data_IF_627329090258
#
_entry.id   IF_627329090258
#
_cell.length_a   1.000
_cell.length_b   1.000
_cell.length_c   1.000
_cell.angle_alpha   90.00
_cell.angle_beta   90.00
_cell.angle_gamma   90.00
#
_symmetry.space_group_name_H-M   'P 1'
#
loop_
_entity.id
_entity.type
_entity.pdbx_description
1 polymer ?
#
# COMPACT_ATOMS: atom_id res chain seq x y z
N UNK A 1 25.19 22.77 22.92
CA UNK A 1 24.02 22.63 23.47
C UNK A 1 23.38 21.45 24.06
N UNK A 2 23.16 20.76 24.95
CA UNK A 2 22.50 19.24 25.30
C UNK A 2 21.80 19.14 24.54
N UNK A 3 20.98 17.84 23.21
CA UNK A 3 19.45 17.89 22.58
C UNK A 3 19.16 16.93 24.19
N UNK A 4 18.12 16.94 24.81
CA UNK A 4 17.20 16.73 25.73
C UNK A 4 15.90 16.27 25.37
N UNK A 5 15.59 14.78 25.97
CA UNK A 5 15.25 14.06 25.45
C UNK A 5 13.65 14.43 25.07
N UNK A 6 13.18 15.77 24.98
CA UNK A 6 12.13 16.49 24.59
C UNK A 6 12.25 16.62 22.92
N UNK A 7 12.90 16.91 22.44
CA UNK A 7 13.14 16.14 20.70
C UNK A 7 12.67 14.71 20.68
N UNK A 8 13.28 13.76 21.19
CA UNK A 8 13.04 12.23 20.85
C UNK A 8 11.89 11.90 20.95
N UNK A 9 11.26 12.44 22.44
CA UNK A 9 9.75 12.04 22.68
C UNK A 9 8.41 13.39 21.82
N UNK A 10 9.31 14.31 21.25
CA UNK A 10 8.29 14.98 20.14
C UNK A 10 8.03 14.20 18.84
N UNK A 11 9.36 13.51 18.62
CA UNK A 11 9.43 12.53 17.69
C UNK A 11 8.38 11.54 17.60
N UNK A 12 8.46 10.68 18.54
CA UNK A 12 7.29 9.77 18.99
C UNK A 12 5.94 10.38 19.24
N UNK A 13 5.43 11.29 19.86
CA UNK A 13 4.34 11.97 19.32
C UNK A 13 3.66 12.44 18.36
N UNK A 14 4.68 12.69 17.60
CA UNK A 14 4.44 13.23 16.36
C UNK A 14 4.10 11.95 15.30
N UNK A 15 4.72 10.79 15.78
CA UNK A 15 4.58 9.58 15.18
C UNK A 15 3.36 8.50 14.97
N UNK A 16 2.91 8.82 16.96
CA UNK A 16 1.62 8.89 17.36
C UNK A 16 0.68 9.22 16.72
N UNK A 17 1.08 10.62 16.54
CA UNK A 17 -0.40 11.15 16.22
C UNK A 17 -0.69 11.41 14.44
N UNK A 18 0.17 10.79 13.87
CA UNK A 18 0.03 10.58 12.45
C UNK A 18 -0.04 8.99 12.15
N UNK A 19 0.08 8.00 12.74
CA UNK A 19 -0.65 7.00 12.94
C UNK A 19 -1.72 6.65 12.82
N UNK A 20 -2.45 7.26 14.00
CA UNK A 20 -4.00 7.96 14.94
C UNK A 20 -4.58 8.09 13.37
N UNK A 21 -4.28 9.27 13.06
CA UNK A 21 -4.56 9.97 11.74
C UNK A 21 -4.59 9.10 10.93
N UNK A 22 -4.15 8.23 10.24
CA UNK A 22 -3.92 7.25 9.00
C UNK A 22 -4.59 5.71 9.74
N UNK A 23 -5.21 5.74 11.17
CA UNK A 23 -6.46 4.95 11.39
C UNK A 23 -7.54 5.79 11.52
N UNK A 24 -7.64 6.66 11.68
CA UNK A 24 -8.66 6.99 11.04
C UNK A 24 -9.34 7.34 9.86
N UNK A 25 -8.36 7.52 9.08
CA UNK A 25 -9.06 7.38 7.56
C UNK A 25 -9.35 6.58 7.04
N UNK A 26 -8.66 5.32 7.61
CA UNK A 26 -9.07 3.94 7.07
C UNK A 26 -10.40 3.27 8.12
N UNK A 27 -11.02 3.78 8.98
CA UNK A 27 -12.33 3.64 9.72
C UNK A 27 -13.33 4.72 8.75
N UNK A 28 -13.13 5.68 8.22
CA UNK A 28 -13.76 6.63 7.53
C UNK A 28 -14.35 6.04 6.08
N UNK A 29 -13.42 4.99 5.84
CA UNK A 29 -13.53 4.25 4.53
C UNK A 29 -14.56 2.96 4.27
N UNK A 30 -15.03 3.11 3.33
CA UNK A 30 -16.38 2.21 3.60
C UNK A 30 -15.33 0.81 2.95
N UNK A 31 -13.98 1.18 1.70
CA UNK A 31 -13.44 0.17 1.26
C UNK A 31 -12.38 -0.02 1.63
N UNK A 32 -11.60 -1.30 1.96
CA UNK A 32 -9.98 -1.53 2.45
C UNK A 32 -9.30 -1.40 1.22
N UNK A 33 -8.41 -0.45 1.83
CA UNK A 33 -7.24 -0.09 1.28
C UNK A 33 -7.76 0.52 -0.56
N UNK A 34 -8.54 2.27 0.24
CA UNK A 34 -8.44 2.99 -0.98
C UNK A 34 -7.32 3.69 -1.29
N UNK A 35 -7.29 3.88 -2.56
CA UNK A 35 -6.43 5.34 -3.06
C UNK A 35 -5.88 6.47 -2.05
N UNK A 36 -6.69 6.89 -1.53
CA UNK A 36 -7.02 7.47 -0.60
C UNK A 36 -6.02 7.57 0.67
N UNK A 37 -6.75 6.17 1.04
CA UNK A 37 -5.46 5.77 2.41
C UNK A 37 -4.20 5.51 2.52
N UNK A 38 -3.67 4.90 0.85
CA UNK A 38 -2.57 4.65 0.04
C UNK A 38 -1.77 5.58 0.14
N UNK A 39 -2.43 6.71 -0.51
CA UNK A 39 -1.77 8.05 -0.78
C UNK A 39 -1.68 8.68 0.55
N UNK A 40 -1.92 8.31 1.52
CA UNK A 40 -1.82 8.87 3.05
C UNK A 40 -0.48 8.11 3.50
N UNK A 41 -0.69 6.81 3.67
CA UNK A 41 0.52 5.71 3.86
C UNK A 41 1.59 6.18 2.87
N UNK A 42 1.53 6.63 1.73
CA UNK A 42 2.95 6.94 0.73
C UNK A 42 3.58 8.76 1.97
N UNK A 43 2.66 9.18 2.13
CA UNK A 43 2.47 10.78 2.97
C UNK A 43 3.41 10.80 3.79
N UNK A 44 3.12 9.68 4.85
CA UNK A 44 3.47 9.32 6.31
C UNK A 44 4.89 8.88 6.38
N UNK A 45 4.60 7.97 5.67
CA UNK A 45 6.40 7.29 4.68
C UNK A 45 6.99 8.36 5.01
N UNK A 46 7.16 9.66 3.83
CA UNK A 46 7.91 10.86 3.06
C UNK A 46 7.71 11.47 4.54
N UNK A 47 7.08 11.80 5.17
CA UNK A 47 7.06 12.93 6.33
C UNK A 47 7.94 12.47 7.67
N UNK A 48 7.75 11.00 7.71
CA UNK A 48 8.47 10.65 8.57
C UNK A 48 10.16 10.36 8.30
N UNK A 49 10.57 9.82 7.24
CA UNK A 49 11.86 9.96 6.69
C UNK A 49 12.23 11.81 7.00
N UNK A 50 11.22 12.86 6.61
CA UNK A 50 11.92 14.00 6.94
C UNK A 50 12.06 14.17 8.18
N UNK A 51 10.85 13.98 9.20
CA UNK A 51 10.93 14.69 10.55
C UNK A 51 12.41 14.01 11.13
N UNK A 52 12.58 11.97 10.86
CA UNK A 52 14.35 11.76 11.10
C UNK A 52 14.92 12.78 10.51
N UNK A 53 15.57 13.44 9.61
CA UNK A 53 16.48 13.89 8.85
C UNK A 53 16.63 15.16 10.09
N UNK A 54 15.43 15.83 10.56
CA UNK A 54 15.83 16.91 11.20
C UNK A 54 15.99 16.58 12.70
N UNK A 55 15.67 15.16 13.04
CA UNK A 55 15.83 14.84 14.31
C UNK A 55 17.39 14.45 14.74
N UNK A 56 17.98 14.55 13.39
CA UNK A 56 19.49 14.01 13.43
C UNK A 56 20.29 15.18 13.57
N UNK A 57 20.01 16.04 12.95
CA UNK A 57 20.31 17.20 12.88
C UNK A 57 20.24 17.81 14.08
N UNK A 58 19.18 17.77 14.69
CA UNK A 58 19.26 18.62 16.22
C UNK A 58 19.85 17.64 17.25
N UNK A 59 19.73 16.44 17.01
CA UNK A 59 20.77 15.16 18.08
C UNK A 59 22.22 15.64 18.07
N UNK A 60 22.77 16.00 17.07
CA UNK A 60 24.22 16.83 16.85
C UNK A 60 24.95 15.15 17.30
N UNK A 61 24.81 14.34 16.55
CA UNK A 61 25.10 13.20 16.63
C UNK A 61 26.91 12.83 16.02
N UNK A 62 27.60 12.50 16.38
CA UNK A 62 28.87 12.46 16.31
C UNK A 62 28.99 11.77 14.98
N UNK A 63 29.98 12.35 14.14
CA UNK A 63 30.15 12.04 12.66
C UNK A 63 31.17 10.31 12.23
N UNK A 64 30.79 9.68 11.39
CA UNK A 64 30.83 8.57 11.03
C UNK A 64 30.83 7.24 12.07
N UNK A 65 30.32 7.46 12.98
CA UNK A 65 29.42 6.64 13.88
C UNK A 65 28.72 5.51 13.39
N UNK A 66 28.64 4.31 14.28
CA UNK A 66 27.62 3.42 14.05
C UNK A 66 26.63 3.40 13.70
N UNK A 67 26.07 3.98 14.46
CA UNK A 67 24.49 5.00 14.04
C UNK A 67 24.33 5.45 12.50
N UNK A 68 25.35 5.78 11.98
CA UNK A 68 25.05 5.85 10.48
C UNK A 68 25.20 5.25 9.51
N UNK A 69 25.66 3.71 9.72
CA UNK A 69 25.76 2.16 9.18
C UNK A 69 24.27 1.92 9.44
N UNK A 70 23.76 1.97 10.54
CA UNK A 70 22.47 1.90 11.11
C UNK A 70 21.65 2.54 10.22
N UNK A 71 21.29 3.79 10.05
CA UNK A 71 20.39 4.42 9.23
C UNK A 71 20.39 4.52 7.91
N UNK A 72 21.68 4.01 7.10
CA UNK A 72 21.95 4.09 5.40
C UNK A 72 21.58 2.97 5.32
N UNK A 73 21.74 1.38 6.35
CA UNK A 73 21.19 0.07 5.94
C UNK A 73 19.47 0.12 5.93
N UNK A 74 19.44 1.03 6.87
CA UNK A 74 17.77 0.68 7.22
C UNK A 74 16.69 1.95 5.78
N UNK A 75 17.48 2.87 5.72
CA UNK A 75 17.23 3.86 4.33
C UNK A 75 17.28 3.15 3.24
N UNK A 76 18.41 2.43 3.04
CA UNK A 76 18.72 1.44 1.95
C UNK A 76 17.63 0.02 1.74
N UNK A 77 16.96 -0.65 2.54
CA UNK A 77 16.08 -1.05 2.60
C UNK A 77 14.62 -0.25 2.11
N UNK A 78 14.50 0.56 2.74
CA UNK A 78 13.17 1.85 2.72
C UNK A 78 12.97 2.10 0.82
N UNK A 79 14.47 2.43 0.57
CA UNK A 79 14.51 2.67 -0.82
C UNK A 79 14.04 1.57 -2.08
N UNK A 80 14.92 0.58 -1.51
CA UNK A 80 14.71 -0.67 -2.44
C UNK A 80 13.40 -0.78 -2.60
N UNK A 81 12.62 -1.07 -1.44
CA UNK A 81 10.85 -1.65 -1.24
C UNK A 81 10.22 -0.54 -2.45
N UNK A 82 10.51 0.95 -2.06
CA UNK A 82 9.84 2.19 -2.59
C UNK A 82 10.45 1.46 -4.47
N UNK A 83 11.26 1.14 -5.04
CA UNK A 83 11.65 0.75 -5.86
C UNK A 83 10.49 -0.58 -6.62
N UNK A 84 10.34 -1.32 -5.89
CA UNK A 84 9.30 -2.02 -6.01
C UNK A 84 8.18 -2.12 -5.90
N UNK A 85 7.54 -1.12 -5.39
CA UNK A 85 6.69 0.05 -5.28
C UNK A 85 6.13 0.39 -6.35
N UNK A 86 6.85 1.29 -6.56
CA UNK A 86 6.90 1.78 -7.95
C UNK A 86 6.55 0.94 -9.20
N UNK A 87 7.13 0.37 -9.25
CA UNK A 87 6.76 -0.97 -10.56
C UNK A 87 5.16 -1.02 -10.19
N UNK A 88 5.00 -1.70 -9.27
CA UNK A 88 3.97 -1.94 -9.23
C UNK A 88 2.66 -1.04 -9.30
N UNK A 89 2.89 0.50 -9.23
CA UNK A 89 2.41 1.76 -9.30
C UNK A 89 2.13 1.92 -10.57
N UNK A 90 3.44 2.01 -11.76
CA UNK A 90 3.56 2.00 -13.12
C UNK A 90 2.52 1.24 -13.90
N UNK A 91 2.61 0.15 -13.12
CA UNK A 91 1.24 -0.77 -13.98
C UNK A 91 -0.01 -1.08 -13.39
N UNK A 92 -0.32 0.00 -12.69
CA UNK A 92 -1.65 0.70 -12.36
C UNK A 92 -1.96 1.32 -13.35
N UNK A 93 -0.79 2.66 -13.56
CA UNK A 93 -0.98 3.78 -14.15
C UNK A 93 -1.68 2.91 -16.19
N UNK A 94 -0.89 2.19 -15.98
CA UNK A 94 -1.37 1.55 -17.61
C UNK A 94 -2.69 0.90 -17.62
N UNK A 95 -3.15 0.43 -16.62
CA UNK A 95 -4.32 -0.24 -16.26
C UNK A 95 -5.39 0.57 -16.76
N UNK A 96 -5.22 2.36 -15.93
CA UNK A 96 -6.00 2.79 -15.89
C UNK A 96 -5.95 3.74 -17.10
N UNK A 97 -4.84 4.06 -17.59
CA UNK A 97 -5.60 4.17 -19.17
C UNK A 97 -6.12 3.38 -20.23
N UNK A 98 -5.40 1.81 -19.87
CA UNK A 98 -6.90 1.23 -20.83
C UNK A 98 -8.27 1.28 -20.23
N UNK A 99 -9.08 1.47 -19.13
CA UNK A 99 -10.12 2.08 -18.45
C UNK A 99 -10.58 3.05 -18.81
N UNK A 100 -9.79 4.39 -19.14
CA UNK A 100 -10.06 5.48 -19.27
C UNK A 100 -10.72 5.86 -20.92
N UNK A 101 -9.48 4.62 -21.43
CA UNK A 101 -10.21 4.67 -23.20
C UNK A 101 -11.41 4.19 -23.13
N UNK A 102 -11.65 2.74 -22.55
CA UNK A 102 -13.25 2.52 -22.76
C UNK A 102 -14.03 3.29 -22.23
N UNK A 103 -13.91 4.33 -21.29
CA UNK A 103 -14.51 5.53 -21.22
C UNK A 103 -15.20 6.53 -22.22
N UNK A 104 -14.41 6.75 -22.76
CA UNK A 104 -13.73 7.43 -24.03
C UNK A 104 -15.08 6.83 -24.99
N UNK A 105 -14.71 5.85 -25.29
CA UNK A 105 -15.60 5.08 -26.12
C UNK A 105 -16.79 4.50 -26.06
N UNK A 106 -17.00 4.83 -24.46
CA UNK A 106 -18.26 4.41 -23.86
C UNK A 106 -19.16 5.74 -24.03
N UNK A 107 -19.05 7.00 -23.98
CA UNK A 107 -19.04 7.87 -23.98
C UNK A 107 -19.51 8.67 -25.34
N UNK A 108 -18.86 7.92 -26.62
CA UNK A 108 -18.93 8.17 -27.60
C UNK A 108 -20.22 7.75 -28.55
N UNK A 109 -20.40 6.11 -27.83
CA UNK A 109 -21.48 5.20 -28.24
C UNK A 109 -22.81 6.06 -27.18
N UNK A 110 -22.79 6.73 -26.24
CA UNK A 110 -23.86 7.06 -25.58
C UNK A 110 -24.14 8.47 -25.92
N UNK A 111 -23.07 9.32 -27.26
CA UNK A 111 -23.57 10.71 -28.07
C UNK A 111 -24.25 10.17 -29.03
N UNK A 112 -23.43 8.98 -29.90
CA UNK A 112 -24.37 8.24 -31.49
C UNK A 112 -25.68 7.61 -30.97
N UNK A 113 -26.26 7.95 -30.16
CA UNK A 113 -27.47 7.17 -29.96
C UNK A 113 -28.99 7.16 -30.79
N UNK A 114 -28.35 6.95 -32.32
CA UNK A 114 -29.43 6.91 -33.59
C UNK A 114 -28.51 6.53 -34.40
N UNK A 115 -27.39 5.65 -34.37
CA UNK A 115 -27.08 4.44 -35.59
C UNK A 115 -25.52 3.27 -34.74
N UNK A 116 -26.58 2.24 -34.71
CA UNK A 116 -25.79 1.28 -34.20
C UNK A 116 -24.69 0.87 -35.23
N UNK A 117 -23.65 1.54 -34.47
CA UNK A 117 -22.65 1.47 -35.50
C UNK A 117 -21.29 -0.27 -35.20
N UNK A 118 -21.65 -0.88 -36.19
CA UNK A 118 -21.03 -2.12 -36.10
C UNK A 118 -19.60 -2.02 -35.17
N UNK A 119 -18.73 -1.27 -35.87
CA UNK A 119 -17.45 -1.09 -35.58
C UNK A 119 -17.21 -0.42 -34.43
N UNK A 120 -17.51 0.41 -33.57
CA UNK A 120 -17.62 1.00 -31.81
C UNK A 120 -17.63 -0.19 -31.08
N UNK A 121 -19.02 -0.64 -31.31
CA UNK A 121 -19.20 -2.25 -30.78
C UNK A 121 -17.67 -3.18 -30.88
N UNK A 122 -17.34 -2.94 -31.99
CA UNK A 122 -16.15 -4.07 -31.91
C UNK A 122 -14.95 -3.49 -31.22
N UNK A 123 -14.73 -1.91 -31.07
CA UNK A 123 -13.76 -1.31 -30.12
C UNK A 123 -14.27 -1.78 -28.82
N UNK A 124 -15.27 -1.64 -28.82
CA UNK A 124 -15.33 -1.58 -26.87
C UNK A 124 -15.11 -3.12 -26.81
N UNK A 125 -15.48 -3.98 -27.21
CA UNK A 125 -15.30 -4.93 -27.13
C UNK A 125 -13.41 -5.64 -27.04
N UNK A 126 -12.90 -4.87 -27.36
CA UNK A 126 -11.42 -4.79 -27.78
C UNK A 126 -10.98 -4.44 -26.64
N UNK A 127 -11.51 -3.03 -26.49
CA UNK A 127 -11.05 -2.36 -25.16
C UNK A 127 -11.16 -3.14 -23.83
N UNK A 128 -12.41 -3.29 -23.73
CA UNK A 128 -12.52 -4.17 -22.39
C UNK A 128 -11.60 -6.17 -22.29
N UNK A 129 -11.46 -6.28 -23.25
CA UNK A 129 -9.88 -7.58 -23.58
C UNK A 129 -8.68 -7.33 -23.74
N UNK A 130 -8.75 -6.07 -23.73
CA UNK A 130 -6.99 -5.93 -23.39
C UNK A 130 -7.25 -4.98 -21.98
N UNK A 131 -8.31 -4.54 -21.04
CA UNK A 131 -8.17 -4.04 -19.95
C UNK A 131 -8.28 -5.15 -18.59
N UNK A 132 -8.62 -6.24 -19.29
CA UNK A 132 -8.95 -7.77 -18.57
C UNK A 132 -7.64 -8.33 -18.74
N UNK A 133 -6.78 -8.20 -20.12
CA UNK A 133 -5.84 -8.78 -19.89
C UNK A 133 -4.59 -8.10 -19.47
N UNK A 134 -4.75 -6.70 -19.31
CA UNK A 134 -4.10 -5.60 -18.27
C UNK A 134 -3.90 -6.27 -16.81
N UNK A 135 -4.91 -6.44 -16.14
CA UNK A 135 -5.68 -6.70 -14.54
C UNK A 135 -4.88 -8.29 -14.40
N UNK A 136 -5.10 -9.39 -15.64
CA UNK A 136 -4.51 -10.56 -15.38
C UNK A 136 -2.86 -10.20 -15.40
N UNK A 137 -1.93 -9.53 -16.22
CA UNK A 137 -0.63 -9.13 -16.10
C UNK A 137 -0.66 -8.65 -14.40
N UNK A 138 -1.61 -7.34 -14.43
CA UNK A 138 -1.20 -6.58 -12.79
C UNK A 138 -1.02 -7.88 -12.00
N UNK A 139 -1.83 -8.99 -11.75
CA UNK A 139 -1.79 -9.77 -10.66
C UNK A 139 -0.31 -10.46 -10.80
N UNK A 140 -0.33 -11.14 -12.03
CA UNK A 140 0.81 -12.21 -11.79
C UNK A 140 2.24 -11.71 -12.13
N UNK A 141 2.56 -10.51 -12.99
CA UNK A 141 3.61 -10.12 -12.78
C UNK A 141 4.05 -8.94 -11.33
N UNK A 142 3.26 -8.75 -10.50
CA UNK A 142 2.94 -8.42 -9.22
C UNK A 142 3.70 -9.96 -8.28
N UNK A 143 2.66 -10.53 -8.27
CA UNK A 143 3.19 -11.52 -7.76
C UNK A 143 4.65 -12.13 -8.24
N UNK A 144 5.25 -12.20 -9.09
CA UNK A 144 6.68 -12.52 -9.45
C UNK A 144 7.28 -11.57 -8.72
N UNK A 145 7.16 -10.35 -8.39
CA UNK A 145 7.94 -9.04 -7.93
C UNK A 145 7.92 -9.38 -6.53
N UNK A 146 6.45 -10.37 -6.03
CA UNK A 146 6.51 -10.13 -4.21
C UNK A 146 7.43 -11.80 -3.80
N UNK A 147 7.03 -12.20 -5.04
CA UNK A 147 7.89 -13.45 -4.32
C UNK A 147 9.20 -13.69 -4.54
N UNK A 148 10.00 -12.68 -5.87
CA UNK A 148 11.71 -12.78 -6.68
C UNK A 148 11.91 -11.74 -5.46
N UNK A 149 11.54 -10.09 -4.94
CA UNK A 149 12.18 -9.25 -4.23
C UNK A 149 11.71 -8.84 -2.65
N UNK A 150 10.17 -9.55 -2.54
CA UNK A 150 9.58 -8.59 -1.34
C UNK A 150 10.14 -9.87 0.03
N UNK A 151 10.03 -11.11 -0.28
CA UNK A 151 10.98 -12.05 0.42
C UNK A 151 12.56 -12.21 0.66
N UNK A 152 13.10 -11.41 -0.45
CA UNK A 152 14.24 -10.72 0.05
C UNK A 152 14.66 -9.53 1.00
N UNK A 153 13.46 -8.52 0.76
CA UNK A 153 13.49 -7.29 1.31
C UNK A 153 13.02 -7.43 3.06
N UNK A 154 12.36 -9.11 3.75
CA UNK A 154 12.67 -9.02 5.07
C UNK A 154 11.60 -8.04 6.08
N UNK A 155 10.85 -7.82 5.67
CA UNK A 155 9.71 -6.72 6.23
C UNK A 155 9.64 -6.86 7.65
N UNK A 156 10.51 -7.89 8.43
CA UNK A 156 10.52 -8.69 9.43
C UNK A 156 9.97 -7.38 10.87
N UNK A 157 8.65 -7.68 10.68
CA UNK A 157 7.78 -7.00 12.02
C UNK A 157 8.66 -7.68 12.97
N UNK A 158 8.43 -8.68 13.25
CA UNK A 158 8.74 -9.91 14.71
C UNK A 158 10.38 -9.79 14.81
N UNK A 159 11.08 -8.70 15.00
CA UNK A 159 12.56 -8.75 15.33
C UNK A 159 12.14 -8.50 16.42
N UNK A 160 13.30 -9.24 17.97
CA UNK A 160 13.08 -8.96 18.97
C UNK A 160 13.67 -7.91 19.38
N UNK A 161 12.60 -7.60 20.55
CA UNK A 161 13.29 -5.73 20.92
C UNK A 161 14.18 -5.79 21.40
N UNK A 162 15.20 -4.75 20.97
CA UNK A 162 16.42 -5.07 21.74
C UNK A 162 16.58 -3.90 23.14
N UNK A 163 17.24 -4.83 23.98
CA UNK A 163 17.31 -4.45 25.21
C UNK A 163 17.12 -2.28 25.34
N UNK A 164 16.56 -1.81 26.24
CA UNK A 164 16.20 -0.18 26.75
C UNK A 164 17.78 0.52 26.22
N UNK A 165 19.12 -0.46 27.21
CA UNK A 165 20.47 0.02 27.14
C UNK A 165 20.64 0.17 25.82
N UNK A 166 20.20 -0.18 24.88
CA UNK A 166 20.89 -0.28 23.37
C UNK A 166 19.80 0.54 22.84
N UNK A 167 18.47 0.82 22.72
CA UNK A 167 18.07 2.05 22.44
C UNK A 167 18.11 3.56 22.99
N UNK A 168 18.85 3.07 24.08
CA UNK A 168 18.71 4.74 24.76
C UNK A 168 20.41 5.12 23.81
N UNK A 169 21.11 4.38 22.95
CA UNK A 169 22.21 4.75 22.42
C UNK A 169 21.83 5.79 21.47
N UNK A 170 23.42 6.53 21.33
CA UNK A 170 23.43 7.93 20.48
C UNK A 170 22.03 9.13 20.72
N UNK A 171 22.05 9.40 22.38
CA UNK A 171 21.31 10.75 22.69
C UNK A 171 19.51 9.73 22.39
N UNK A 172 19.48 8.59 22.45
CA UNK A 172 18.09 8.02 22.20
C UNK A 172 18.01 7.91 20.55
N UNK A 173 18.60 7.98 19.70
CA UNK A 173 18.59 8.05 18.30
C UNK A 173 18.24 6.67 18.20
N UNK A 174 18.72 5.52 18.57
CA UNK A 174 19.07 4.14 17.88
C UNK A 174 17.26 3.83 18.53
N UNK A 175 16.62 4.12 19.45
CA UNK A 175 15.54 3.92 19.58
C UNK A 175 14.14 4.83 18.57
N UNK A 176 14.80 5.65 18.42
CA UNK A 176 14.18 6.14 16.96
C UNK A 176 14.48 5.26 15.66
N UNK A 177 15.34 4.92 14.72
CA UNK A 177 15.77 4.15 14.02
C UNK A 177 14.74 2.73 14.37
N UNK A 178 14.73 2.29 15.22
CA UNK A 178 13.71 1.34 15.85
C UNK A 178 12.48 1.51 15.34
N UNK A 179 11.44 2.50 16.13
CA UNK A 179 10.42 3.31 15.89
C UNK A 179 10.39 3.39 14.60
N UNK A 180 11.24 3.63 13.57
CA UNK A 180 11.37 4.29 12.00
C UNK A 180 11.36 2.78 11.26
N UNK A 181 11.79 1.91 11.67
CA UNK A 181 12.29 0.80 11.03
C UNK A 181 10.68 0.31 11.06
N UNK A 182 10.30 -0.25 12.52
CA UNK A 182 8.85 -0.61 12.51
C UNK A 182 7.52 0.08 11.97
N UNK A 183 7.64 1.72 11.82
CA UNK A 183 6.59 2.17 11.29
C UNK A 183 6.85 2.23 9.84
N UNK A 184 8.01 1.82 9.10
CA UNK A 184 8.22 1.86 7.73
C UNK A 184 7.69 0.98 7.25
N UNK A 185 8.50 -0.16 7.72
CA UNK A 185 7.71 -1.76 7.10
C UNK A 185 6.31 -1.76 7.60
N UNK A 186 5.80 -1.27 7.84
CA UNK A 186 4.35 -1.88 8.42
C UNK A 186 3.82 -0.92 7.16
N UNK A 187 4.47 0.44 7.16
CA UNK A 187 3.58 0.99 6.04
C UNK A 187 3.72 0.54 4.59
N UNK A 188 5.37 -0.01 4.32
CA UNK A 188 5.43 -0.85 3.08
C UNK A 188 4.72 -1.45 2.65
N UNK A 189 4.59 -2.86 3.70
CA UNK A 189 3.42 -3.67 3.81
C UNK A 189 2.18 -3.53 3.60
N UNK A 190 1.50 -2.38 3.64
CA UNK A 190 0.16 -1.70 3.53
C UNK A 190 0.05 -1.40 2.03
N UNK A 191 1.37 -1.20 1.71
CA UNK A 191 1.44 -0.43 0.51
C UNK A 191 1.58 -1.82 -0.90
N UNK A 192 2.14 -2.08 -0.35
CA UNK A 192 2.75 -3.70 -0.95
C UNK A 192 1.21 -4.25 -1.23
N UNK A 193 0.46 -4.79 0.05
CA UNK A 193 -0.70 -5.49 -0.06
C UNK A 193 -1.83 -4.19 -1.03
N UNK A 194 -1.89 -3.28 -1.22
CA UNK A 194 -2.40 -1.94 -2.20
C UNK A 194 -2.41 -2.13 -3.53
N UNK A 195 -0.94 -2.19 -3.92
CA UNK A 195 -0.78 -2.30 -5.20
C UNK A 195 -0.16 -3.34 -5.91
N UNK A 196 0.36 -4.11 -5.32
CA UNK A 196 0.84 -5.62 -5.53
C UNK A 196 0.27 -7.05 -5.37
N UNK A 197 0.07 -7.03 -4.37
CA UNK A 197 -0.62 -8.86 -4.09
C UNK A 197 -0.53 -8.79 -2.36
N UNK A 198 -1.45 -9.12 -1.79
CA UNK A 198 -1.35 -9.78 -0.73
C UNK A 198 -1.63 -11.31 -0.60
N UNK A 199 -0.33 -11.99 0.12
CA UNK A 199 -0.07 -13.45 0.75
C UNK A 199 -0.48 -13.65 2.08
N UNK A 200 -1.10 -14.41 2.38
CA UNK A 200 -1.31 -14.74 4.22
C UNK A 200 -0.26 -16.17 4.09
N UNK A 201 0.68 -15.75 4.60
CA UNK A 201 1.62 -16.71 5.23
C UNK A 201 1.65 -16.45 6.87
N UNK A 202 0.76 -17.54 7.33
CA UNK A 202 0.21 -16.67 8.66
C UNK A 202 0.58 -16.96 9.65
N UNK A 203 2.08 -16.38 9.82
CA UNK A 203 3.04 -16.73 11.27
C UNK A 203 3.65 -15.30 10.95
N UNK A 204 4.07 -14.56 9.95
CA UNK A 204 5.39 -13.46 10.45
C UNK A 204 4.11 -11.80 10.56
N UNK A 205 3.27 -12.01 10.24
CA UNK A 205 2.05 -11.20 11.02
C UNK A 205 1.22 -11.25 11.70
N UNK A 206 1.21 -12.21 12.31
CA UNK A 206 0.99 -12.76 13.68
C UNK A 206 1.91 -12.13 15.06
N UNK A 207 2.19 -10.36 14.64
CA UNK A 207 3.08 -10.28 16.01
C UNK A 207 2.40 -11.37 17.37
N UNK A 208 3.17 -12.21 17.78
CA UNK A 208 2.43 -13.17 19.44
C UNK A 208 2.48 -11.46 19.96
N UNK A 209 1.44 -11.61 20.84
CA UNK A 209 1.23 -11.21 21.82
C UNK A 209 2.58 -10.91 22.50
N UNK A 210 3.45 -9.53 22.95
CA UNK A 210 4.74 -9.46 23.35
C UNK A 210 4.01 -8.37 24.28
N UNK A 211 3.04 -9.42 25.25
CA UNK A 211 3.05 -9.08 26.55
C UNK A 211 4.27 -8.98 27.54
N UNK A 212 4.42 -7.81 27.36
CA UNK A 212 5.27 -6.50 28.53
C UNK A 212 6.61 -6.47 27.48
N UNK A 213 6.72 -5.33 27.04
CA UNK A 213 7.47 -4.80 26.97
C UNK A 213 6.54 -2.94 26.85
N UNK A 214 6.23 -2.47 28.25
CA UNK A 214 6.18 -1.35 28.84
C UNK A 214 7.58 -0.96 28.47
N UNK A 215 8.07 0.49 27.73
CA UNK A 215 8.71 1.36 27.62
C UNK A 215 9.28 2.14 26.31
N UNK A 216 9.37 3.37 26.31
CA UNK A 216 9.91 4.51 25.20
C UNK A 216 8.95 4.46 24.11
N UNK A 217 8.46 5.66 23.78
CA UNK A 217 7.52 6.08 22.42
C UNK A 217 5.64 4.84 23.12
N UNK A 218 5.42 4.89 23.96
CA UNK A 218 4.42 3.40 24.23
C UNK A 218 2.97 4.31 23.08
N UNK A 219 3.06 5.89 23.46
CA UNK A 219 1.83 6.02 22.84
C UNK A 219 2.01 5.57 21.11
N UNK A 220 3.54 5.65 20.21
CA UNK A 220 3.34 5.27 18.98
C UNK A 220 2.87 3.99 19.11
N UNK A 221 3.43 2.82 20.06
CA UNK A 221 3.24 1.68 19.72
C UNK A 221 1.69 1.29 19.86
N UNK A 222 1.10 1.88 20.95
CA UNK A 222 -0.16 1.40 20.78
C UNK A 222 -0.80 2.09 19.90
N UNK A 223 -0.99 3.06 19.32
CA UNK A 223 -1.50 3.79 18.23
C UNK A 223 -1.18 2.73 16.86
N UNK A 224 -0.08 2.40 16.53
CA UNK A 224 0.62 1.25 15.64
C UNK A 224 -0.34 0.13 16.13
N UNK A 225 -0.30 -0.83 16.99
CA UNK A 225 -0.97 -1.82 17.33
C UNK A 225 -2.64 -2.00 17.00
N UNK A 226 -3.22 -0.15 17.23
CA UNK A 226 -4.71 -0.57 16.50
C UNK A 226 -4.81 -0.56 15.44
N UNK A 227 -4.03 0.22 14.87
CA UNK A 227 -3.79 0.51 13.04
C UNK A 227 -3.76 -1.28 12.40
N UNK A 228 -2.84 -1.83 13.16
CA UNK A 228 -2.22 -3.30 12.85
C UNK A 228 -3.55 -4.14 13.04
N UNK A 229 -4.28 -4.16 14.21
CA UNK A 229 -5.13 -4.90 14.30
C UNK A 229 -6.47 -4.77 13.52
N UNK A 230 -6.83 -3.22 13.09
CA UNK A 230 -7.97 -2.43 12.47
C UNK A 230 -7.79 -3.52 11.39
N UNK A 231 -6.73 -3.28 10.62
CA UNK A 231 -6.34 -3.94 9.04
C UNK A 231 -6.20 -5.56 9.04
N UNK A 232 -5.39 -5.90 10.07
CA UNK A 232 -5.82 -7.59 10.12
C UNK A 232 -7.37 -8.24 9.78
N UNK A 233 -7.96 -7.55 10.78
CA UNK A 233 -9.83 -7.88 10.93
C UNK A 233 -10.22 -7.22 9.68
N UNK A 234 -9.91 -6.22 8.88
CA UNK A 234 -10.31 -5.71 7.70
C UNK A 234 -10.19 -6.97 6.48
N UNK A 235 -8.80 -7.32 6.42
CA UNK A 235 -8.32 -8.49 5.51
C UNK A 235 -8.19 -9.45 5.80
N UNK A 236 -9.10 -10.21 7.22
CA UNK A 236 -9.70 -11.38 7.32
C UNK A 236 -11.05 -11.37 6.79
N UNK A 237 -11.54 -10.73 7.24
CA UNK A 237 -13.25 -10.22 6.57
C UNK A 237 -12.90 -10.32 4.85
N UNK A 238 -12.24 -10.15 4.37
CA UNK A 238 -11.84 -10.11 2.78
C UNK A 238 -12.23 -11.57 2.21
N UNK A 239 -12.12 -12.48 2.79
CA UNK A 239 -12.47 -13.92 2.17
C UNK A 239 -11.58 -14.03 1.29
N UNK A 240 -10.06 -14.71 1.78
CA UNK A 240 -9.24 -15.20 1.26
C UNK A 240 -8.77 -15.31 -0.63
N UNK A 241 -9.33 -13.58 -0.95
CA UNK A 241 -9.20 -13.37 -2.05
C UNK A 241 -7.76 -12.76 -2.27
N UNK A 242 -6.36 -13.50 -2.56
CA UNK A 242 -5.37 -13.91 -3.40
C UNK A 242 -5.18 -12.64 -4.48
N UNK A 243 -4.33 -11.14 -4.28
CA UNK A 243 -4.24 -10.73 -5.34
C UNK A 243 -4.37 -9.23 -4.85
N UNK A 244 -4.19 -8.39 -5.60
CA UNK A 244 -4.10 -6.82 -5.38
C UNK A 244 -5.09 -6.05 -4.40
N UNK A 245 -5.02 -5.62 -3.37
CA UNK A 245 -6.03 -5.12 -2.52
C UNK A 245 -6.93 -3.79 -2.33
N UNK A 246 -6.16 -2.95 -3.61
CA UNK A 246 -6.78 -1.44 -3.53
C UNK A 246 -8.30 -1.95 -4.06
N UNK A 247 -9.14 -0.77 -3.67
CA UNK A 247 -10.49 -1.13 -3.49
C UNK A 247 -11.13 -0.57 -4.88
N UNK A 248 -10.37 0.75 -5.92
CA UNK A 248 -11.04 0.75 -6.67
C UNK A 248 -10.92 0.35 -7.96
N UNK A 249 -9.19 -0.15 -7.89
CA UNK A 249 -8.76 -1.85 -8.74
C UNK A 249 -9.92 -2.76 -8.96
N UNK A 250 -11.02 -3.01 -7.65
CA UNK A 250 -11.08 -4.34 -7.82
C UNK A 250 -12.99 -4.02 -8.06
N UNK A 251 -13.03 -2.67 -7.94
CA UNK A 251 -13.96 -2.53 -7.73
C UNK A 251 -14.42 -1.88 -10.02
N UNK A 252 -13.30 -1.33 -10.57
CA UNK A 252 -13.50 -0.78 -12.17
C UNK A 252 -13.45 -2.53 -12.66
N UNK A 253 -12.66 -3.55 -11.85
CA UNK A 253 -12.54 -4.55 -12.52
C UNK A 253 -13.83 -5.74 -12.36
N UNK A 254 -14.89 -5.12 -11.37
CA UNK A 254 -16.10 -6.11 -11.22
C UNK A 254 -16.89 -5.44 -12.33
N UNK A 255 -16.94 -3.46 -12.34
CA UNK A 255 -17.37 -2.98 -13.69
C UNK A 255 -17.53 -3.31 -15.24
N UNK A 256 -16.47 -3.56 -15.57
CA UNK A 256 -15.66 -3.59 -16.42
C UNK A 256 -16.06 -5.06 -17.02
N UNK A 257 -16.35 -6.46 -16.27
CA UNK A 257 -17.16 -7.52 -16.38
C UNK A 257 -18.37 -7.43 -16.67
N UNK A 258 -18.87 -6.63 -15.81
CA UNK A 258 -20.23 -6.13 -15.92
C UNK A 258 -20.67 -5.67 -17.14
N UNK A 259 -20.30 -4.57 -17.69
CA UNK A 259 -20.00 -4.05 -18.66
C UNK A 259 -19.94 -4.73 -20.45
N UNK A 260 -18.69 -5.87 -20.28
CA UNK A 260 -19.05 -6.96 -20.85
C UNK A 260 -20.18 -7.68 -21.42
N UNK A 261 -20.81 -8.09 -19.96
CA UNK A 261 -22.03 -9.03 -20.07
C UNK A 261 -23.64 -8.73 -20.73
N UNK A 262 -23.40 -7.09 -20.41
CA UNK A 262 -24.20 -6.27 -20.75
C UNK A 262 -23.90 -6.07 -22.95
N UNK A 263 -23.19 -5.92 -22.75
CA UNK A 263 -22.12 -5.76 -24.63
C UNK A 263 -22.55 -7.02 -25.23
N UNK A 264 -22.27 -8.29 -24.53
CA UNK A 264 -23.13 -9.39 -24.88
C UNK A 264 -23.99 -9.48 -25.44
N UNK A 265 -25.21 -9.39 -24.27
CA UNK A 265 -26.72 -9.42 -24.22
C UNK A 265 -26.94 -8.74 -25.69
N UNK A 266 -26.27 -7.64 -25.18
CA UNK A 266 -27.15 -6.50 -26.31
C UNK A 266 -26.79 -6.85 -28.01
N UNK A 267 -25.73 -7.32 -27.83
CA UNK A 267 -24.80 -8.00 -29.59
C UNK A 267 -25.28 -8.94 -29.93
N UNK A 268 -26.36 -10.11 -28.63
CA UNK A 268 -26.86 -11.05 -28.88
C UNK A 268 -28.25 -10.79 -29.88
N UNK A 269 -28.79 -10.16 -29.40
CA UNK A 269 -30.39 -9.44 -29.82
C UNK A 269 -30.82 -9.44 -31.39
N UNK A 270 -29.16 -8.83 -32.64
CA UNK A 270 -29.62 -8.59 -33.86
C UNK A 270 -29.36 -9.46 -34.54
N UNK A 271 -29.36 -10.73 -34.21
CA UNK A 271 -29.11 -12.06 -34.68
C UNK A 271 -30.33 -13.09 -35.05
N UNK A 272 -31.75 -12.81 -34.63
CA UNK A 272 -33.15 -13.40 -34.47
C UNK A 272 -33.98 -12.52 -35.54
N UNK A 273 -33.74 -11.88 -36.04
CA UNK A 273 -35.13 -11.37 -36.93
C UNK A 273 -34.99 -11.40 -38.23
N UNK A 274 -34.53 -12.32 -38.56
CA UNK A 274 -34.29 -12.61 -40.14
C UNK A 274 -34.49 -14.32 -40.66
N UNK A 275 -36.28 -14.68 -40.10
CA UNK A 275 -36.49 -16.06 -40.55
C UNK A 275 -37.53 -16.84 -40.39
N UNK A 276 -38.35 -16.32 -41.64
CA UNK A 276 -39.75 -16.44 -41.97
C UNK A 276 -40.74 -16.06 -41.77
#
# INVERSE_FOLDING_TARGET
MKPTSSSVNGFYSSLAHAVDDLERSFAACDGLMTLQFLHKAVSLLRSSHLHLTQLVQRLHLPAGEKWLDEYMDESSHVWEACHVLKAGVSRMENYHSAVANLVSLLDDAHRSRGSSNPQLLRQIMRAISVIRREAVGIEEENRVLVETRIEALSLRLDEKVPSESKLNGFNGFRGVLYAMRKVCSFLLLLLFWGFLSWWPESSSYRTEAVEGSLFFGSGFMVSMRRLQQRVVQEVERTEGRRGVLMHEFRSVRGVVEEVKEEVERSGGCEGRDKGD
#
